data_IF_280910003219
#
_entry.id   IF_280910003219
#
_cell.length_a   1.000
_cell.length_b   1.000
_cell.length_c   1.000
_cell.angle_alpha   90.00
_cell.angle_beta   90.00
_cell.angle_gamma   90.00
#
_symmetry.space_group_name_H-M   'P 1'
#
loop_
_entity.id
_entity.type
_entity.pdbx_description
1 polymer ?
#
# COMPACT_ATOMS: atom_id res chain seq x y z
N UNK A 1 20.08 -21.15 29.58
CA UNK A 1 21.15 -20.15 28.81
C UNK A 1 20.81 -19.97 27.27
N UNK A 2 20.14 -21.25 26.99
CA UNK A 2 19.25 -21.19 25.27
C UNK A 2 18.01 -20.43 25.07
N UNK A 3 17.54 -20.41 26.10
CA UNK A 3 16.55 -19.21 25.76
C UNK A 3 16.61 -17.84 25.75
N UNK A 4 17.70 -17.58 26.17
CA UNK A 4 17.66 -16.13 26.32
C UNK A 4 18.40 -15.96 24.56
N UNK A 5 19.78 -16.52 24.09
CA UNK A 5 20.31 -16.44 22.63
C UNK A 5 19.06 -16.41 21.55
N UNK A 6 18.69 -17.08 21.80
CA UNK A 6 16.94 -17.28 20.74
C UNK A 6 16.44 -15.98 20.56
N UNK A 7 15.79 -15.77 21.89
CA UNK A 7 15.34 -14.10 21.90
C UNK A 7 16.09 -12.81 21.14
N UNK A 8 17.50 -13.39 21.64
CA UNK A 8 18.47 -11.95 20.83
C UNK A 8 18.36 -11.82 18.79
N UNK A 9 18.38 -13.48 18.49
CA UNK A 9 18.52 -13.70 16.94
C UNK A 9 16.86 -13.21 16.53
N UNK A 10 15.71 -13.86 17.36
CA UNK A 10 14.77 -13.20 16.90
C UNK A 10 14.60 -11.94 16.83
N UNK A 11 15.00 -11.07 17.91
CA UNK A 11 14.58 -9.53 18.17
C UNK A 11 15.46 -8.97 16.74
N UNK A 12 17.01 -9.32 16.56
CA UNK A 12 17.54 -8.84 15.24
C UNK A 12 16.72 -8.87 13.64
N UNK A 13 16.22 -9.87 13.75
CA UNK A 13 15.62 -10.31 12.71
C UNK A 13 14.32 -9.43 12.27
N UNK A 14 13.73 -9.69 13.12
CA UNK A 14 12.19 -8.86 13.55
C UNK A 14 12.80 -6.85 13.33
N UNK A 15 13.65 -6.14 13.66
CA UNK A 15 14.10 -5.18 13.60
C UNK A 15 15.03 -5.07 12.17
N UNK A 16 15.27 -5.85 11.94
CA UNK A 16 15.31 -5.80 10.43
C UNK A 16 14.40 -5.91 9.55
N UNK A 17 13.67 -7.26 9.36
CA UNK A 17 12.52 -6.89 8.87
C UNK A 17 11.67 -5.85 9.10
N UNK A 18 11.54 -5.29 10.24
CA UNK A 18 10.37 -3.90 10.39
C UNK A 18 10.99 -2.71 9.38
N UNK A 19 12.72 -2.63 9.70
CA UNK A 19 13.07 -1.39 8.76
C UNK A 19 13.18 -1.81 7.39
N UNK A 20 13.28 -2.71 6.23
CA UNK A 20 12.98 -3.32 5.06
C UNK A 20 11.41 -3.14 5.14
N UNK A 21 10.37 -3.17 5.95
CA UNK A 21 8.87 -2.90 5.74
C UNK A 21 8.72 -1.22 5.59
N UNK A 22 9.28 -0.37 6.74
CA UNK A 22 9.30 0.83 6.29
C UNK A 22 9.43 1.01 4.87
N UNK A 23 10.83 0.76 4.55
CA UNK A 23 11.59 1.21 3.17
C UNK A 23 10.16 1.32 2.21
N UNK A 24 9.63 -0.26 2.19
CA UNK A 24 9.11 -0.35 1.20
C UNK A 24 7.58 0.24 1.47
N UNK A 25 7.02 0.82 2.31
CA UNK A 25 5.93 1.20 2.47
C UNK A 25 6.26 2.84 1.76
N UNK A 26 7.71 3.42 2.92
CA UNK A 26 7.67 4.47 1.99
C UNK A 26 7.80 4.61 0.57
N UNK A 27 8.00 3.60 -0.07
CA UNK A 27 8.51 3.68 -1.86
C UNK A 27 7.56 3.40 -2.53
N UNK A 28 6.06 2.67 -1.30
CA UNK A 28 4.95 2.65 -2.20
C UNK A 28 4.39 4.40 -1.93
N UNK A 29 4.53 4.89 -1.53
CA UNK A 29 4.41 6.34 -1.02
C UNK A 29 4.64 7.27 -2.12
N UNK A 30 5.77 7.17 -1.89
CA UNK A 30 6.31 7.75 -3.27
C UNK A 30 5.50 7.43 -4.80
N UNK A 31 5.50 6.39 -4.79
CA UNK A 31 4.94 6.10 -6.33
C UNK A 31 3.58 6.41 -6.24
N UNK A 32 2.82 6.24 -5.35
CA UNK A 32 1.14 6.50 -5.26
C UNK A 32 1.64 8.28 -5.72
N UNK A 33 2.22 8.66 -5.23
CA UNK A 33 2.60 10.74 -5.45
C UNK A 33 3.11 10.67 -7.05
N UNK A 34 3.97 9.77 -7.38
CA UNK A 34 4.65 10.06 -8.60
C UNK A 34 3.56 9.85 -9.26
N UNK A 35 2.57 8.71 -9.33
CA UNK A 35 1.75 8.39 -10.34
C UNK A 35 0.49 9.00 -9.73
N UNK A 36 0.35 10.02 -9.15
CA UNK A 36 -0.85 10.98 -9.04
C UNK A 36 -2.28 10.15 -8.21
N UNK A 37 -1.97 8.77 -7.88
CA UNK A 37 -3.01 8.16 -7.56
C UNK A 37 -3.52 8.25 -6.22
N UNK A 38 -2.88 9.21 -5.51
CA UNK A 38 -3.18 9.75 -4.47
C UNK A 38 -4.13 11.30 -4.51
N UNK A 39 -5.44 10.83 -4.22
CA UNK A 39 -6.10 11.97 -3.85
C UNK A 39 -6.14 12.78 -2.22
N UNK A 40 -7.13 12.08 -1.67
CA UNK A 40 -7.12 12.76 -0.48
C UNK A 40 -5.81 12.43 0.87
N UNK A 41 -4.53 11.11 0.11
CA UNK A 41 -4.30 11.13 1.47
C UNK A 41 -3.89 10.34 1.93
N UNK A 42 -5.39 9.76 2.32
CA UNK A 42 -6.13 8.90 3.12
C UNK A 42 -5.30 7.50 3.24
N UNK A 43 -5.55 6.91 1.90
CA UNK A 43 -4.49 5.38 0.83
C UNK A 43 -3.29 5.80 1.99
N UNK A 44 -2.16 6.67 1.27
CA UNK A 44 -0.94 6.79 1.86
C UNK A 44 -1.05 6.93 2.95
N UNK A 45 -1.42 7.69 3.81
CA UNK A 45 -1.73 8.11 5.42
C UNK A 45 -1.88 6.56 6.34
N UNK A 46 -2.88 5.45 5.66
CA UNK A 46 -3.25 4.47 5.89
C UNK A 46 -2.24 3.09 5.94
N UNK A 47 -1.38 3.12 5.83
CA UNK A 47 -0.07 2.29 5.52
C UNK A 47 0.24 2.52 6.65
N UNK A 48 0.85 1.34 7.68
CA UNK A 48 1.44 1.02 8.92
C UNK A 48 2.01 0.15 9.05
N UNK A 49 3.72 0.07 9.44
CA UNK A 49 4.04 -1.33 9.62
C UNK A 49 3.79 -1.91 11.16
N UNK A 50 3.39 -2.90 11.67
CA UNK A 50 2.87 -2.87 13.11
C UNK A 50 3.88 -4.47 13.42
N UNK A 51 4.14 -4.35 14.65
CA UNK A 51 4.95 -5.17 14.66
C UNK A 51 4.05 -6.08 16.06
N UNK A 52 3.93 -7.63 16.06
CA UNK A 52 4.10 -8.39 17.16
C UNK A 52 4.83 -9.41 17.83
N UNK A 53 4.05 -10.15 18.78
CA UNK A 53 4.68 -11.03 18.77
C UNK A 53 5.45 -12.02 17.83
N UNK A 54 4.64 -12.32 17.33
CA UNK A 54 4.94 -13.43 15.87
C UNK A 54 5.22 -13.06 15.04
N UNK A 55 5.76 -12.00 14.71
CA UNK A 55 6.30 -11.29 13.41
C UNK A 55 6.08 -9.58 13.10
N UNK A 56 6.37 -9.34 11.62
CA UNK A 56 6.20 -7.93 11.83
C UNK A 56 5.08 -7.84 10.12
N UNK A 57 4.31 -6.83 10.21
CA UNK A 57 3.31 -6.92 8.53
C UNK A 57 3.26 -5.49 7.97
N UNK A 58 3.19 -5.21 7.07
CA UNK A 58 2.60 -3.58 6.42
C UNK A 58 1.13 -3.99 6.31
N UNK A 59 -0.03 -3.29 6.92
CA UNK A 59 -0.91 -3.36 6.38
C UNK A 59 -1.67 -1.80 6.13
N UNK A 60 -2.88 -2.29 5.58
CA UNK A 60 -3.33 -0.95 5.16
C UNK A 60 -4.69 -0.35 5.84
N UNK A 61 -4.50 0.66 6.69
CA UNK A 61 -5.53 0.88 8.36
C UNK A 61 -6.77 2.20 7.53
N UNK A 62 -7.97 2.04 7.64
CA UNK A 62 -8.86 3.13 8.05
C UNK A 62 -10.04 2.74 7.15
N UNK A 63 -11.13 3.61 7.51
CA UNK A 63 -12.81 3.14 6.80
C UNK A 63 -12.44 3.64 5.70
N UNK A 64 -12.00 4.16 5.19
CA UNK A 64 -12.62 5.14 3.61
C UNK A 64 -11.05 4.80 2.55
N UNK A 65 -10.35 3.46 3.08
CA UNK A 65 -8.88 3.53 2.30
C UNK A 65 -9.52 2.35 1.11
N UNK A 66 -9.11 3.50 -0.04
CA UNK A 66 -9.52 2.85 -1.76
C UNK A 66 -8.75 0.98 -1.27
N UNK A 67 -8.57 -0.12 -1.75
CA UNK A 67 -8.34 -1.34 -1.99
C UNK A 67 -7.13 -1.03 -2.98
N UNK A 68 -6.03 -1.22 -2.24
CA UNK A 68 -4.68 -1.15 -3.74
C UNK A 68 -4.65 -1.63 -4.85
N UNK A 69 -5.64 -2.63 -5.28
CA UNK A 69 -5.78 -3.43 -6.06
C UNK A 69 -6.01 -2.46 -7.56
N UNK A 70 -7.41 -1.72 -6.85
CA UNK A 70 -7.97 -1.14 -7.68
C UNK A 70 -7.10 0.36 -8.23
N UNK A 71 -6.11 1.20 -7.50
CA UNK A 71 -5.15 1.76 -7.76
C UNK A 71 -4.38 1.70 -8.74
N UNK A 72 -4.00 0.28 -9.01
CA UNK A 72 -3.05 -0.78 -10.04
C UNK A 72 -3.92 -0.72 -11.00
N UNK A 73 -5.24 -1.90 -10.98
CA UNK A 73 -5.84 -2.56 -12.31
C UNK A 73 -6.66 -1.30 -12.41
N UNK A 74 -7.38 -0.46 -11.90
CA UNK A 74 -8.24 0.14 -12.23
C UNK A 74 -9.83 -0.43 -11.89
N UNK A 75 -10.72 -0.56 -12.49
CA UNK A 75 -12.37 -0.68 -12.13
C UNK A 75 -13.18 -1.26 -14.06
N UNK A 76 -13.08 -2.55 -13.94
CA UNK A 76 -13.93 -3.18 -14.64
C UNK A 76 -15.04 -2.50 -15.47
N UNK A 77 -15.68 -2.78 -16.64
CA UNK A 77 -17.36 -1.82 -16.72
C UNK A 77 -17.84 -3.06 -16.20
N UNK A 78 -19.15 -3.09 -15.43
CA UNK A 78 -20.49 -3.77 -14.89
C UNK A 78 -21.25 -2.45 -13.78
N UNK A 79 -21.17 -3.48 -13.06
CA UNK A 79 -21.97 -2.92 -11.79
C UNK A 79 -21.42 -1.69 -11.09
N UNK A 80 -21.66 -0.66 -10.54
CA UNK A 80 -20.79 0.04 -9.56
C UNK A 80 -21.91 0.03 -8.08
N UNK A 81 -20.78 0.22 -6.84
CA UNK A 81 -21.64 0.40 -5.89
C UNK A 81 -22.60 1.55 -5.39
N UNK A 82 -23.25 1.16 -4.75
CA UNK A 82 -24.39 2.17 -4.43
C UNK A 82 -23.62 3.54 -3.56
N UNK A 83 -24.39 4.78 -3.96
CA UNK A 83 -23.51 6.18 -3.95
C UNK A 83 -22.02 6.23 -4.17
N UNK A 84 -22.03 5.39 -5.82
CA UNK A 84 -20.47 5.54 -6.48
C UNK A 84 -20.23 7.07 -6.89
N UNK A 85 -21.18 7.86 -7.35
CA UNK A 85 -21.76 9.03 -7.63
C UNK A 85 -21.13 9.83 -6.60
N UNK A 86 -21.49 9.45 -5.52
CA UNK A 86 -20.99 10.15 -4.24
C UNK A 86 -19.38 10.14 -3.80
N UNK A 87 -18.87 8.98 -4.35
CA UNK A 87 -17.73 8.56 -4.22
C UNK A 87 -16.79 9.17 -4.47
N UNK A 88 -17.07 9.21 -6.07
CA UNK A 88 -16.34 10.07 -7.53
C UNK A 88 -16.65 11.86 -7.07
N UNK A 89 -17.81 12.04 -6.37
CA UNK A 89 -18.09 13.38 -5.79
C UNK A 89 -17.07 14.02 -4.82
N UNK A 90 -16.75 13.55 -3.48
CA UNK A 90 -15.61 13.67 -2.69
C UNK A 90 -14.43 13.79 -3.52
N UNK A 91 -14.11 12.29 -4.21
CA UNK A 91 -12.64 12.36 -4.70
C UNK A 91 -12.24 13.31 -5.85
N UNK A 92 -13.34 14.15 -6.31
CA UNK A 92 -13.13 15.21 -6.85
C UNK A 92 -12.89 16.53 -6.27
N UNK A 93 -13.58 16.90 -5.02
CA UNK A 93 -12.60 18.09 -4.01
C UNK A 93 -11.91 17.24 -3.55
N UNK A 94 -10.91 16.03 -3.38
CA UNK A 94 -9.90 16.00 -2.76
C UNK A 94 -8.94 15.95 -3.87
N UNK A 95 -9.04 15.75 -4.84
CA UNK A 95 -7.99 16.25 -6.33
C UNK A 95 -8.33 17.97 -6.49
N UNK A 96 -9.20 18.65 -5.94
CA UNK A 96 -9.46 20.03 -6.12
C UNK A 96 -9.91 20.06 -7.34
N UNK A 97 -10.70 19.65 -8.12
CA UNK A 97 -11.42 20.38 -9.03
C UNK A 97 -12.10 20.87 -9.01
N UNK A 98 -11.79 21.96 -10.09
CA UNK A 98 -12.78 23.02 -9.45
C UNK A 98 -13.84 23.34 -11.13
N UNK A 99 -15.17 23.52 -10.20
CA UNK A 99 -16.51 23.64 -11.27
C UNK A 99 -17.03 24.93 -10.53
N UNK A 100 -17.86 25.63 -11.53
CA UNK A 100 -18.49 26.58 -11.70
C UNK A 100 -20.13 26.44 -10.22
N UNK A 101 -20.26 25.79 -10.37
CA UNK A 101 -20.99 25.58 -9.22
C UNK A 101 -21.31 23.75 -8.29
N UNK A 102 -21.89 23.42 -7.10
CA UNK A 102 -22.02 21.98 -6.87
C UNK A 102 -22.77 21.27 -7.90
N UNK A 103 -24.15 22.32 -8.23
CA UNK A 103 -24.46 21.10 -9.48
C UNK A 103 -24.20 20.61 -10.34
N UNK A 104 -22.92 21.05 -10.84
CA UNK A 104 -22.09 20.93 -12.09
C UNK A 104 -20.93 19.89 -11.28
N UNK A 105 -20.39 19.43 -10.36
CA UNK A 105 -19.90 18.40 -9.63
C UNK A 105 -20.74 17.13 -9.15
N UNK A 106 -21.97 17.46 -9.36
CA UNK A 106 -22.59 16.35 -8.85
C UNK A 106 -23.30 15.38 -10.52
N UNK A 107 -23.41 16.35 -11.05
CA UNK A 107 -23.68 15.81 -12.83
C UNK A 107 -22.28 15.39 -13.49
N UNK A 108 -20.98 15.94 -12.63
CA UNK A 108 -19.91 15.69 -13.58
C UNK A 108 -19.61 14.01 -12.77
N UNK A 109 -19.91 14.20 -11.82
CA UNK A 109 -19.59 12.85 -10.53
C UNK A 109 -20.57 11.67 -10.81
N UNK A 110 -22.32 12.27 -11.56
CA UNK A 110 -22.84 11.39 -11.93
C UNK A 110 -22.87 10.67 -13.65
N UNK A 111 -22.18 11.57 -14.30
CA UNK A 111 -21.97 10.98 -15.61
C UNK A 111 -20.76 10.19 -15.71
N UNK A 112 -20.28 10.44 -14.36
CA UNK A 112 -18.61 9.63 -14.69
C UNK A 112 -18.80 8.49 -13.89
N UNK A 113 -19.66 8.47 -13.04
CA UNK A 113 -20.17 6.90 -12.60
C UNK A 113 -21.02 5.75 -13.45
N UNK A 114 -21.89 6.82 -14.11
CA UNK A 114 -22.04 5.78 -15.37
C UNK A 114 -21.38 5.71 -16.82
N UNK A 115 -20.49 6.57 -16.58
CA UNK A 115 -19.11 6.21 -17.91
C UNK A 115 -18.37 5.05 -17.12
N UNK A 116 -18.19 4.78 -16.39
CA UNK A 116 -16.98 3.69 -14.99
C UNK A 116 -17.86 2.71 -15.42
N UNK A 117 -19.65 2.82 -15.00
CA UNK A 117 -20.06 1.23 -15.05
C UNK A 117 -20.02 0.58 -16.21
N UNK A 118 -20.48 1.32 -17.63
CA UNK A 118 -20.54 0.92 -19.04
C UNK A 118 -19.35 0.69 -19.28
N UNK A 119 -18.04 1.27 -18.84
CA UNK A 119 -16.68 1.15 -19.90
C UNK A 119 -15.32 0.66 -18.84
N UNK A 120 -15.69 1.03 -17.46
CA UNK A 120 -14.97 0.60 -17.13
C UNK A 120 -13.62 2.21 -16.93
N UNK A 121 -12.23 1.94 -15.92
CA UNK A 121 -11.61 3.15 -15.71
C UNK A 121 -10.61 3.28 -17.30
N UNK A 122 -10.18 4.07 -17.23
CA UNK A 122 -8.66 3.99 -18.34
C UNK A 122 -7.63 3.46 -17.49
N UNK A 123 -7.53 3.13 -16.28
CA UNK A 123 -6.67 2.34 -15.37
C UNK A 123 -6.71 1.13 -16.11
N UNK A 124 -8.22 0.77 -15.92
CA UNK A 124 -8.29 -0.56 -15.97
C UNK A 124 -8.00 -0.84 -17.33
N UNK A 125 -7.71 -0.38 -18.69
CA UNK A 125 -7.26 -0.71 -19.82
C UNK A 125 -5.87 -0.82 -19.84
N UNK A 126 -5.14 0.30 -19.15
CA UNK A 126 -4.04 0.31 -18.86
C UNK A 126 -3.27 0.43 -17.48
N UNK A 127 -3.34 -0.95 -17.12
CA UNK A 127 -2.69 -0.96 -15.42
C UNK A 127 -1.31 -0.29 -15.11
N UNK A 128 -1.18 0.56 -14.15
CA UNK A 128 0.10 0.58 -13.80
C UNK A 128 0.68 -0.33 -12.46
N UNK A 129 1.69 -0.23 -12.67
CA UNK A 129 2.40 -0.65 -11.03
C UNK A 129 2.31 0.45 -10.17
N UNK A 130 1.78 0.29 -9.04
CA UNK A 130 1.88 1.16 -7.67
C UNK A 130 2.37 0.54 -6.22
N UNK A 131 2.55 -0.82 -6.49
CA UNK A 131 2.77 -1.31 -5.49
C UNK A 131 3.09 -2.75 -5.22
N UNK A 132 2.86 -3.60 -6.47
CA UNK A 132 3.08 -4.89 -6.52
C UNK A 132 5.01 -4.58 -6.79
N UNK A 133 5.66 -4.31 -7.40
CA UNK A 133 7.19 -4.49 -7.60
C UNK A 133 7.79 -3.88 -6.42
N UNK A 134 7.24 -3.18 -5.54
CA UNK A 134 7.71 -2.77 -4.49
C UNK A 134 7.69 -3.96 -3.51
N UNK A 135 6.37 -3.92 -3.66
CA UNK A 135 6.29 -5.44 -2.39
C UNK A 135 7.23 -7.04 -2.94
N UNK A 136 7.45 -7.15 -3.90
CA UNK A 136 8.42 -8.54 -4.65
C UNK A 136 9.47 -7.84 -4.25
N UNK A 137 10.32 -6.50 -4.48
CA UNK A 137 11.66 -6.18 -4.32
C UNK A 137 11.81 -6.18 -2.55
N UNK A 138 10.87 -5.99 -1.47
CA UNK A 138 10.66 -5.52 -0.03
C UNK A 138 11.05 -7.51 0.05
N UNK A 139 10.16 -8.18 -0.55
CA UNK A 139 10.09 -9.65 -0.20
C UNK A 139 11.51 -10.51 -0.46
N UNK A 140 12.27 -9.85 -1.51
CA UNK A 140 13.56 -10.50 -1.82
C UNK A 140 14.47 -9.76 -0.86
N UNK A 141 14.30 -8.21 0.03
CA UNK A 141 15.40 -8.06 0.61
C UNK A 141 15.08 -8.10 1.83
N UNK A 142 13.48 -8.91 2.11
CA UNK A 142 13.62 -9.47 3.47
C UNK A 142 14.44 -10.62 3.59
N UNK A 143 14.08 -11.41 2.70
CA UNK A 143 14.90 -13.04 2.72
C UNK A 143 16.04 -12.62 2.21
N UNK A 144 17.39 -11.35 1.92
CA UNK A 144 18.26 -11.43 2.07
C UNK A 144 18.89 -11.29 3.58
N UNK A 145 18.09 -10.39 4.41
CA UNK A 145 18.34 -9.65 5.35
C UNK A 145 18.05 -10.65 6.71
N UNK A 146 17.32 -11.40 6.71
CA UNK A 146 16.98 -13.00 7.36
C UNK A 146 18.46 -13.79 7.22
N UNK A 147 18.83 -14.11 5.57
CA UNK A 147 20.33 -14.86 5.42
C UNK A 147 21.29 -14.01 6.14
N UNK A 148 21.66 -12.74 6.43
CA UNK A 148 22.75 -12.20 7.04
C UNK A 148 22.71 -12.43 8.29
N UNK A 149 21.94 -11.79 8.67
CA UNK A 149 21.58 -12.05 10.21
C UNK A 149 21.29 -13.69 10.70
N UNK A 150 21.10 -14.12 10.35
CA UNK A 150 21.15 -15.67 10.85
C UNK A 150 22.91 -16.26 10.57
N UNK A 151 23.60 -15.74 9.11
CA UNK A 151 24.72 -16.49 9.09
C UNK A 151 25.56 -15.41 10.33
N UNK A 152 25.41 -14.26 10.50
CA UNK A 152 26.39 -13.52 11.21
C UNK A 152 26.14 -14.19 12.69
N UNK A 153 24.87 -14.30 12.97
CA UNK A 153 24.44 -15.06 14.69
C UNK A 153 25.41 -16.30 14.50
N UNK A 154 25.20 -16.85 13.46
CA UNK A 154 25.81 -18.55 13.34
C UNK A 154 27.46 -18.22 13.32
N UNK A 155 28.16 -17.80 12.89
CA UNK A 155 29.44 -16.60 12.87
C UNK A 155 30.12 -16.50 14.23
N UNK A 156 29.35 -15.89 15.19
CA UNK A 156 29.86 -14.90 16.33
C UNK A 156 29.51 -16.63 17.33
N UNK A 157 28.61 -17.07 16.87
CA UNK A 157 28.49 -18.49 18.32
C UNK A 157 29.84 -19.10 17.92
N UNK A 158 30.02 -19.47 16.31
CA UNK A 158 31.71 -20.57 16.24
C UNK A 158 32.76 -19.82 16.86
N UNK A 159 32.52 -18.70 16.59
CA UNK A 159 34.12 -17.96 17.24
C UNK A 159 34.18 -17.40 18.99
N UNK A 160 32.68 -17.54 19.20
CA UNK A 160 33.14 -16.97 20.48
C UNK A 160 33.03 -18.62 21.66
N UNK A 161 33.74 -19.46 20.35
CA UNK A 161 33.93 -21.14 21.57
C UNK A 161 35.01 -22.02 21.58
#
# INVERSE_FOLDING_TARGET
MAVAYDNIIYNSVMDEVERVLLDVRDEIRAKMASEGVNASGRTSAGMQVQRYESGVRLVLTGEDVAPLATLEVGRACGKVPRGFADIIEQWSRDKGLAFPTDGDRRSFAYLTARKIAREGTERHKSPIDVYSDEVLRGVARINQAIKVEITQYIHNLLTSM
#
